data_IF_025632440054
#
_entry.id   IF_025632440054
#
_cell.length_a   1.000
_cell.length_b   1.000
_cell.length_c   1.000
_cell.angle_alpha   90.00
_cell.angle_beta   90.00
_cell.angle_gamma   90.00
#
_symmetry.space_group_name_H-M   'P 1'
#
loop_
_entity.id
_entity.type
_entity.pdbx_description
1 polymer ?
#
# COMPACT_ATOMS: atom_id res chain seq x y z
N UNK A 1 3.12 1.73 -14.46
CA UNK A 1 2.92 0.86 -13.17
C UNK A 1 1.98 1.34 -12.10
N UNK A 2 0.94 1.13 -11.98
CA UNK A 2 -0.18 1.52 -10.96
C UNK A 2 -0.99 0.67 -9.76
N UNK A 3 -0.51 0.91 -8.71
CA UNK A 3 -1.25 0.23 -7.12
C UNK A 3 -1.73 0.69 -7.02
N UNK A 4 -3.30 0.65 -6.35
CA UNK A 4 -4.15 0.69 -5.50
C UNK A 4 -4.82 0.13 -4.40
N UNK A 5 -4.35 0.68 -3.15
CA UNK A 5 -4.79 -0.36 -2.09
C UNK A 5 -5.87 0.70 -1.83
N UNK A 6 -6.94 0.16 -1.78
CA UNK A 6 -8.18 0.89 -0.70
C UNK A 6 -9.23 -0.11 0.00
N UNK A 7 -10.39 0.30 0.58
CA UNK A 7 -11.26 -0.57 0.97
C UNK A 7 -11.98 -1.70 0.47
N UNK A 8 -11.81 -1.56 -1.19
CA UNK A 8 -12.16 -2.32 -2.35
C UNK A 8 -11.24 -3.38 -2.56
N UNK A 9 -10.13 -3.14 -1.93
CA UNK A 9 -8.92 -4.35 -2.33
C UNK A 9 -7.84 -3.68 -2.62
N UNK A 10 -7.10 -4.66 -3.68
CA UNK A 10 -5.91 -4.47 -4.26
C UNK A 10 -5.83 -4.08 -5.89
N UNK A 11 -5.71 -2.94 -6.62
CA UNK A 11 -6.22 -3.25 -7.82
C UNK A 11 -4.04 -2.75 -8.20
N UNK A 12 -3.90 -4.24 -9.35
CA UNK A 12 -2.22 -3.70 -9.83
C UNK A 12 -2.68 -3.44 -11.46
N UNK A 13 -2.19 -2.26 -11.97
CA UNK A 13 -2.27 -2.47 -13.41
C UNK A 13 -1.44 -3.84 -14.28
N UNK A 14 -0.63 -4.35 -13.23
CA UNK A 14 0.14 -5.24 -13.60
C UNK A 14 0.23 -6.48 -13.51
N UNK A 15 0.31 -8.06 -13.70
CA UNK A 15 -0.08 -9.62 -12.92
C UNK A 15 0.86 -9.39 -11.67
N UNK A 16 0.36 -9.70 -10.84
CA UNK A 16 0.82 -9.52 -9.51
C UNK A 16 1.72 -10.81 -9.23
N UNK A 17 3.18 -11.04 -9.14
CA UNK A 17 3.65 -12.57 -9.04
C UNK A 17 3.59 -12.68 -7.91
N UNK A 18 2.50 -13.77 -7.75
CA UNK A 18 3.07 -14.63 -6.72
C UNK A 18 4.34 -15.07 -6.19
N UNK A 19 4.68 -14.97 -5.12
CA UNK A 19 6.04 -15.42 -4.07
C UNK A 19 6.49 -16.35 -4.59
N UNK A 20 7.88 -16.22 -5.24
CA UNK A 20 8.15 -17.71 -5.35
C UNK A 20 8.99 -18.56 -4.24
N UNK A 21 9.46 -19.92 -4.18
CA UNK A 21 9.74 -20.57 -3.24
C UNK A 21 10.87 -19.61 -2.50
N UNK A 22 10.67 -20.04 -1.14
CA UNK A 22 11.59 -19.57 -0.20
C UNK A 22 13.20 -19.48 -0.61
N UNK A 23 14.04 -18.66 -0.97
CA UNK A 23 15.37 -18.70 -0.51
C UNK A 23 15.93 -19.63 -0.24
N UNK A 24 16.96 -20.34 -0.38
CA UNK A 24 17.27 -21.34 0.26
C UNK A 24 18.58 -20.57 1.20
N UNK A 25 17.98 -20.70 2.40
CA UNK A 25 19.33 -20.36 3.79
C UNK A 25 18.43 -19.02 3.72
N UNK A 26 17.48 -18.50 3.47
CA UNK A 26 16.90 -17.15 4.00
C UNK A 26 15.50 -18.32 4.87
N UNK A 27 15.60 -18.00 6.40
CA UNK A 27 14.71 -19.10 7.25
C UNK A 27 12.78 -18.46 7.23
N UNK A 28 12.08 -19.51 7.09
CA UNK A 28 10.58 -19.26 7.11
C UNK A 28 10.46 -18.08 8.21
N UNK A 29 9.89 -16.86 7.64
CA UNK A 29 9.80 -16.17 8.25
C UNK A 29 8.12 -16.17 8.33
N UNK A 30 7.20 -17.36 7.92
CA UNK A 30 5.74 -16.84 7.91
C UNK A 30 5.06 -17.23 9.06
N UNK A 31 5.83 -17.78 9.93
CA UNK A 31 4.87 -17.79 11.55
C UNK A 31 5.58 -17.13 11.82
N UNK A 32 6.68 -15.91 11.89
CA UNK A 32 6.78 -14.94 13.46
C UNK A 32 6.11 -13.70 12.27
N UNK A 33 6.15 -13.31 11.10
CA UNK A 33 5.12 -12.25 10.27
C UNK A 33 3.81 -12.04 10.58
N UNK A 34 3.01 -13.67 10.73
CA UNK A 34 1.92 -13.57 11.20
C UNK A 34 1.71 -13.45 12.76
N UNK A 35 2.43 -13.83 13.22
CA UNK A 35 2.32 -13.90 14.98
C UNK A 35 2.52 -11.56 15.12
N UNK A 36 3.43 -11.22 14.82
CA UNK A 36 3.31 -9.68 14.17
C UNK A 36 1.85 -8.80 14.42
N UNK A 37 1.13 -8.49 15.52
CA UNK A 37 -0.04 -8.33 15.52
C UNK A 37 0.13 -6.80 14.26
N UNK A 38 -1.30 -6.93 13.73
CA UNK A 38 -1.29 -5.67 12.42
C UNK A 38 -1.29 -4.08 12.95
N UNK A 39 -1.85 -4.04 14.09
CA UNK A 39 -2.26 -3.43 15.23
C UNK A 39 -1.42 -1.84 14.92
N UNK A 40 -0.19 -1.80 15.25
CA UNK A 40 1.20 -0.63 15.27
C UNK A 40 1.00 -0.28 13.60
N UNK A 41 1.06 -0.92 12.56
CA UNK A 41 0.80 -1.10 11.13
C UNK A 41 -0.54 -0.22 10.52
N UNK A 42 -1.39 -0.42 11.29
CA UNK A 42 -2.94 0.00 11.25
C UNK A 42 -2.59 1.58 11.71
N UNK A 43 -2.00 1.73 12.86
CA UNK A 43 -2.54 3.01 13.73
C UNK A 43 -0.96 3.78 13.04
N UNK A 44 0.14 3.06 12.76
CA UNK A 44 0.53 4.40 11.71
C UNK A 44 0.17 4.50 10.27
N UNK A 45 -0.41 3.97 9.91
CA UNK A 45 -0.97 3.90 8.24
C UNK A 45 -2.32 5.33 8.62
N UNK A 46 -3.06 5.31 9.38
CA UNK A 46 -3.52 6.00 10.00
C UNK A 46 -3.54 7.06 10.44
N UNK A 47 -2.10 7.38 11.13
CA UNK A 47 -1.77 8.70 11.45
C UNK A 47 -1.04 9.09 10.48
N UNK A 48 -0.36 8.50 9.28
CA UNK A 48 -0.22 9.34 8.32
C UNK A 48 -0.65 9.51 7.32
N UNK A 49 -2.30 9.16 7.20
CA UNK A 49 -3.23 9.52 6.61
C UNK A 49 -4.12 10.56 6.89
N UNK A 50 -3.84 11.11 8.72
CA UNK A 50 -4.58 12.08 8.80
C UNK A 50 -3.37 13.21 8.60
N UNK A 51 -1.99 13.29 8.30
CA UNK A 51 -1.12 13.96 7.71
C UNK A 51 -0.97 14.21 6.52
N UNK A 52 -1.52 13.56 5.40
CA UNK A 52 -1.69 13.92 3.86
C UNK A 52 -2.23 14.55 3.54
N UNK A 53 -2.45 15.70 3.02
CA UNK A 53 -3.14 16.66 2.40
C UNK A 53 -3.94 16.09 1.44
N UNK A 54 -5.18 15.98 1.70
CA UNK A 54 -6.21 15.21 0.48
C UNK A 54 -6.04 15.35 -0.93
N UNK A 55 -5.47 14.26 -1.58
CA UNK A 55 -5.36 14.30 -2.75
C UNK A 55 -6.87 14.28 -3.73
N UNK A 56 -6.94 15.32 -4.88
CA UNK A 56 -7.95 15.30 -5.52
C UNK A 56 -7.67 15.08 -6.94
N UNK A 57 -7.35 13.57 -7.50
CA UNK A 57 -6.65 13.70 -8.82
C UNK A 57 -6.96 14.54 -9.74
N UNK A 58 -8.20 14.65 -9.91
CA UNK A 58 -9.04 15.55 -10.85
C UNK A 58 -8.47 16.84 -10.67
N UNK A 59 -7.81 17.87 -9.63
CA UNK A 59 -7.65 19.31 -9.33
C UNK A 59 -5.71 18.72 -9.88
N UNK A 60 -5.14 17.61 -9.43
CA UNK A 60 -4.03 17.74 -9.52
C UNK A 60 -3.51 17.59 -11.28
N UNK A 61 -4.68 17.17 -12.39
CA UNK A 61 -4.08 16.77 -13.95
C UNK A 61 -4.86 17.92 -14.44
N UNK A 62 -5.65 19.31 -13.50
CA UNK A 62 -6.43 20.33 -14.04
C UNK A 62 -5.19 21.57 -14.02
N UNK A 63 -4.24 22.26 -15.05
CA UNK A 63 -3.64 23.31 -14.68
C UNK A 63 -4.50 24.54 -14.75
N UNK A 64 -4.11 24.84 -13.58
CA UNK A 64 -4.94 25.94 -12.45
C UNK A 64 -5.50 26.94 -13.39
N UNK A 65 -6.81 26.85 -13.95
CA UNK A 65 -8.02 28.16 -14.36
C UNK A 65 -7.57 29.42 -13.33
N UNK A 66 -6.88 30.01 -12.78
CA UNK A 66 -6.64 31.19 -12.45
C UNK A 66 -7.82 31.96 -13.14
N UNK A 67 -8.59 32.37 -12.02
CA UNK A 67 -9.81 33.31 -12.51
C UNK A 67 -9.24 34.43 -12.05
#
# INVERSE_FOLDING_TARGET
HHLVINAAGIFCSTPIQLGGVPIPGIPDLVEPLIALAPAPQIEALRAAARGAKPICPVCEKMPSIQA
#
